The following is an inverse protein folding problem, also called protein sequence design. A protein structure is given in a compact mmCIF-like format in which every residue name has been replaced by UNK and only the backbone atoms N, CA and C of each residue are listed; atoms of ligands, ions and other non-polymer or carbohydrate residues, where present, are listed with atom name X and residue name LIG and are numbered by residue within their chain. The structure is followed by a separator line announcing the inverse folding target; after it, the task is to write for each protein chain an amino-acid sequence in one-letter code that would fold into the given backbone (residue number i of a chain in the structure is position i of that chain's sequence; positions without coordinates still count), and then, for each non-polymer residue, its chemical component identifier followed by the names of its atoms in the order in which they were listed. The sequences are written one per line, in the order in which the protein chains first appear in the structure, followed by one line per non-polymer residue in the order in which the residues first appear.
data_IF_247017656738
#
_entry.id   IF_247017656738
#
_cell.length_a   1.000
_cell.length_b   1.000
_cell.length_c   1.000
_cell.angle_alpha   90.00
_cell.angle_beta   90.00
_cell.angle_gamma   90.00
#
_symmetry.space_group_name_H-M   'P 1'
#
loop_
_entity.id
_entity.type
_entity.pdbx_description
1 polymer ?
#
# COMPACT_ATOMS: atom_id res chain seq x y z
N UNK A 1 11.40 -22.21 -4.61
CA UNK A 1 10.79 -21.89 -2.84
C UNK A 1 10.54 -20.74 -2.48
N UNK A 2 9.68 -20.50 -1.78
CA UNK A 2 8.42 -19.36 -1.79
C UNK A 2 7.57 -19.60 -1.01
N UNK A 3 7.19 -18.71 0.16
CA UNK A 3 6.25 -18.79 0.64
C UNK A 3 4.73 -19.63 -0.16
N UNK A 4 3.72 -19.75 0.08
CA UNK A 4 2.50 -20.21 -0.43
C UNK A 4 1.69 -19.25 -0.34
N UNK A 5 0.92 -18.97 -2.07
CA UNK A 5 0.27 -17.54 -2.16
C UNK A 5 -0.80 -17.48 -0.78
N UNK A 6 -1.27 -18.09 -0.44
CA UNK A 6 -1.94 -18.38 0.60
C UNK A 6 -1.45 -17.57 2.15
N UNK A 7 -0.24 -18.09 2.08
CA UNK A 7 0.50 -17.31 3.30
C UNK A 7 0.73 -15.94 2.98
N UNK A 8 0.92 -15.24 1.75
CA UNK A 8 1.05 -14.23 1.93
C UNK A 8 -0.90 -13.51 1.40
N UNK A 9 -1.70 -14.01 1.20
CA UNK A 9 -3.04 -13.49 1.16
C UNK A 9 -3.61 -13.06 2.52
N UNK A 10 -2.96 -13.94 3.60
CA UNK A 10 -3.17 -13.89 5.05
C UNK A 10 -2.81 -12.54 5.60
N UNK A 11 -1.51 -11.77 5.15
CA UNK A 11 -0.71 -10.46 5.93
C UNK A 11 -0.52 -9.56 4.73
N UNK A 12 -0.71 -9.50 3.25
CA UNK A 12 -1.02 -9.05 2.16
C UNK A 12 -2.26 -8.28 2.12
N UNK A 13 -3.11 -6.81 2.09
CA UNK A 13 -4.08 -6.65 1.24
C UNK A 13 -4.12 -7.51 -0.35
N UNK A 14 -5.90 -7.65 -1.04
CA UNK A 14 -5.42 -8.49 -1.92
C UNK A 14 -5.54 -7.18 -3.25
N UNK A 15 -4.79 -7.78 -4.06
CA UNK A 15 -4.29 -7.01 -4.95
C UNK A 15 -2.68 -5.72 -4.65
N UNK A 16 -2.18 -5.97 -3.99
CA UNK A 16 -0.75 -5.62 -3.11
C UNK A 16 0.48 -6.19 -3.88
N UNK A 17 0.08 -7.67 -4.19
CA UNK A 17 1.07 -8.01 -4.67
C UNK A 17 1.13 -8.87 -5.99
N UNK A 18 2.09 -9.68 -6.50
CA UNK A 18 1.68 -10.43 -8.02
C UNK A 18 2.60 -12.01 -6.78
N UNK A 19 1.79 -13.26 -7.19
CA UNK A 19 2.41 -14.28 -6.75
C UNK A 19 2.42 -14.95 -7.98
N UNK A 20 3.88 -15.50 -8.00
CA UNK A 20 4.21 -16.42 -9.48
C UNK A 20 3.53 -17.88 -9.77
N UNK A 21 2.53 -18.34 -8.73
CA UNK A 21 2.72 -19.51 -8.88
C UNK A 21 0.65 -19.39 -8.82
N UNK A 22 0.38 -17.91 -9.16
CA UNK A 22 -0.67 -17.83 -9.78
C UNK A 22 -1.04 -17.82 -11.19
N UNK A 23 0.01 -17.86 -11.87
CA UNK A 23 -0.06 -18.49 -13.08
C UNK A 23 0.71 -19.80 -13.33
N UNK A 24 0.16 -20.47 -14.46
CA UNK A 24 0.17 -21.46 -15.29
C UNK A 24 1.94 -21.94 -15.80
N UNK A 25 2.03 -20.68 -15.93
CA UNK A 25 3.73 -20.39 -16.30
C UNK A 25 4.29 -19.18 -16.59
N UNK A 26 5.78 -19.11 -16.71
CA UNK A 26 6.42 -17.96 -17.15
C UNK A 26 5.54 -16.96 -18.61
N UNK A 27 5.08 -17.76 -19.46
CA UNK A 27 5.02 -17.43 -20.50
C UNK A 27 3.97 -16.37 -20.07
N UNK A 28 2.66 -17.06 -19.32
CA UNK A 28 1.36 -16.31 -19.05
C UNK A 28 1.79 -15.05 -17.67
N UNK A 29 2.72 -15.09 -16.72
CA UNK A 29 2.95 -14.09 -16.02
C UNK A 29 4.07 -12.99 -16.89
N UNK A 30 4.44 -13.48 -17.90
CA UNK A 30 5.58 -12.30 -19.01
C UNK A 30 4.04 -11.60 -19.57
N UNK A 31 3.57 -11.97 -20.14
CA UNK A 31 1.91 -11.70 -20.64
C UNK A 31 1.34 -10.80 -19.82
N UNK A 32 0.72 -11.32 -18.40
CA UNK A 32 0.55 -10.03 -17.49
C UNK A 32 1.23 -8.79 -16.89
N UNK A 33 2.33 -9.10 -16.78
CA UNK A 33 3.19 -8.46 -16.97
C UNK A 33 3.04 -6.74 -17.87
N UNK A 34 3.45 -7.77 -19.20
CA UNK A 34 3.43 -6.70 -20.42
C UNK A 34 2.06 -5.76 -20.39
N UNK A 35 0.42 -6.57 -20.03
CA UNK A 35 -0.27 -5.61 -19.41
C UNK A 35 -0.43 -4.61 -18.64
N UNK A 36 0.25 -4.96 -17.32
CA UNK A 36 0.30 -4.23 -15.99
C UNK A 36 1.16 -3.01 -16.59
N UNK A 37 2.21 -3.05 -17.52
CA UNK A 37 2.68 -1.89 -18.19
C UNK A 37 1.98 -1.09 -18.80
N UNK A 38 1.14 -1.30 -19.95
CA UNK A 38 0.43 -0.83 -20.72
C UNK A 38 -0.92 -0.45 -20.00
N UNK A 39 -1.60 -0.79 -19.32
CA UNK A 39 -2.66 -0.25 -18.51
C UNK A 39 -2.28 0.21 -17.01
N UNK A 40 -2.38 1.26 -17.13
CA UNK A 40 -1.97 2.89 -15.87
C UNK A 40 -3.23 2.18 -14.75
N UNK A 41 -4.35 2.30 -15.29
CA UNK A 41 -5.82 1.89 -14.63
C UNK A 41 -5.24 0.45 -13.34
N UNK A 42 -4.75 -0.61 -14.05
CA UNK A 42 -4.37 -1.89 -13.75
C UNK A 42 -3.34 -1.27 -12.81
N UNK A 43 -2.27 -0.93 -13.25
CA UNK A 43 -1.19 -0.61 -12.56
C UNK A 43 -1.23 -0.14 -11.32
N UNK A 44 -2.39 1.09 -11.17
CA UNK A 44 -2.57 1.85 -10.10
C UNK A 44 -3.27 1.16 -8.79
N UNK A 45 -4.48 0.17 -9.51
CA UNK A 45 -5.06 -0.92 -8.84
C UNK A 45 -4.09 -1.46 -7.64
N UNK A 46 -2.98 -1.60 -7.41
CA UNK A 46 -1.72 -2.08 -6.86
C UNK A 46 -1.42 -1.33 -5.77
N UNK A 47 -1.73 0.07 -5.66
CA UNK A 47 -1.28 0.99 -5.29
C UNK A 47 -2.64 1.57 -4.04
N UNK A 48 -4.08 1.14 -4.23
CA UNK A 48 -4.54 1.44 -3.32
C UNK A 48 -4.89 1.16 -1.88
N UNK A 49 -3.99 0.27 -1.42
CA UNK A 49 -3.78 0.82 0.16
C UNK A 49 -2.23 1.52 0.33
N UNK A 50 -2.07 2.48 -0.10
CA UNK A 50 -0.77 3.14 0.03
C UNK A 50 -1.51 4.29 0.20
N UNK A 51 -0.92 5.08 1.60
CA UNK A 51 -1.21 6.47 2.23
C UNK A 51 0.16 6.68 1.39
N UNK A 52 -0.46 8.40 1.15
CA UNK A 52 0.55 9.38 0.96
C UNK A 52 -0.03 10.98 0.25
N UNK A 53 0.61 12.13 1.44
CA UNK A 53 -0.47 12.86 1.40
C UNK A 53 -0.09 13.75 -0.33
N UNK A 54 -1.07 14.32 -0.80
CA UNK A 54 -1.53 15.33 -1.74
C UNK A 54 -1.19 16.60 -2.02
N UNK A 55 -0.54 17.28 -2.58
CA UNK A 55 0.00 16.77 -4.08
C UNK A 55 1.57 16.06 -3.49
N UNK A 56 2.21 16.31 -2.99
CA UNK A 56 3.44 16.41 -2.69
C UNK A 56 4.19 14.64 -2.70
N UNK A 57 2.86 13.50 -2.24
CA UNK A 57 3.23 12.51 -1.55
C UNK A 57 3.72 12.38 -1.02
N UNK A 58 3.97 13.08 0.44
CA UNK A 58 5.06 13.35 1.59
C UNK A 58 4.37 12.23 2.45
N UNK A 59 4.37 12.34 3.84
CA UNK A 59 3.93 11.73 4.75
C UNK A 59 2.85 12.57 5.19
N UNK A 60 1.42 11.15 6.10
CA UNK A 60 0.14 11.79 5.87
C UNK A 60 0.28 12.91 6.83
N UNK A 61 1.16 13.13 7.90
CA UNK A 61 0.91 14.43 8.72
C UNK A 61 1.10 15.54 8.17
N UNK A 62 2.05 15.50 6.86
CA UNK A 62 2.64 17.15 6.18
C UNK A 62 0.78 18.08 6.04
N UNK A 63 1.24 19.06 5.35
CA UNK A 63 0.31 19.90 4.93
C UNK A 63 0.03 19.10 3.90
N UNK A 64 -1.52 19.08 2.94
CA UNK A 64 -1.83 18.64 1.83
C UNK A 64 -3.46 18.45 2.45
N UNK A 65 -3.82 18.23 1.20
CA UNK A 65 -5.19 18.03 0.95
C UNK A 65 -6.37 16.80 2.16
N UNK A 66 -5.53 16.11 2.19
CA UNK A 66 -6.05 14.94 2.75
C UNK A 66 -6.28 14.79 4.59
N UNK A 67 -7.56 14.52 5.10
CA UNK A 67 -6.91 14.45 6.73
C UNK A 67 -6.92 12.66 6.76
N UNK A 68 -5.86 12.61 6.62
CA UNK A 68 -5.49 10.87 6.92
C UNK A 68 -5.64 10.73 8.14
N UNK A 69 -6.12 11.33 9.53
CA UNK A 69 -6.31 11.22 11.04
C UNK A 69 -7.47 10.65 10.45
N UNK A 70 -8.47 11.56 10.46
CA UNK A 70 -9.39 10.98 10.30
C UNK A 70 -10.48 10.06 9.27
N UNK A 71 -9.10 9.78 8.37
CA UNK A 71 -9.72 8.63 7.69
C UNK A 71 -9.52 7.23 8.36
N UNK A 72 -7.81 7.17 8.95
CA UNK A 72 -7.61 5.99 10.05
C UNK A 72 -8.30 5.65 10.88
N UNK A 73 -8.87 6.69 11.45
CA UNK A 73 -9.73 6.64 12.58
C UNK A 73 -11.22 6.21 12.03
N UNK A 74 -11.36 6.52 11.08
CA UNK A 74 -12.79 6.01 10.34
C UNK A 74 -12.52 4.65 10.22
N UNK A 75 -11.62 4.14 9.57
CA UNK A 75 -11.39 2.52 9.15
C UNK A 75 -11.45 1.76 10.35
N UNK A 76 -10.59 2.33 11.28
CA UNK A 76 -10.60 1.54 12.74
C UNK A 76 -12.16 1.18 13.06
N UNK A 77 -13.03 2.47 13.00
CA UNK A 77 -14.41 2.18 13.71
C UNK A 77 -15.16 1.46 12.68
N UNK A 78 -14.80 1.47 11.55
CA UNK A 78 -15.46 0.42 10.54
C UNK A 78 -14.83 -1.02 10.60
N UNK A 79 -14.21 -1.13 11.38
CA UNK A 79 -13.30 -2.76 11.76
C UNK A 79 -12.37 -2.79 10.61
N UNK A 80 -11.83 -2.17 9.99
CA UNK A 80 -10.53 -2.59 9.10
C UNK A 80 -9.42 -2.84 10.29
N UNK A 81 -8.82 -4.13 10.00
CA UNK A 81 -7.70 -4.70 11.12
C UNK A 81 -6.80 -5.34 10.23
N UNK A 82 -7.09 -4.82 8.95
CA UNK A 82 -5.71 -5.63 7.93
C UNK A 82 -4.49 -4.37 7.72
N UNK A 83 -3.60 -4.50 7.27
CA UNK A 83 -2.30 -3.92 6.90
C UNK A 83 -2.95 -2.14 6.21
N UNK A 84 -1.73 -1.19 6.05
CA UNK A 84 -1.76 0.16 5.30
C UNK A 84 -0.44 0.34 4.99
N UNK A 85 -0.45 -0.03 3.70
CA UNK A 85 1.34 0.42 2.93
C UNK A 85 1.49 1.67 3.29
N UNK A 86 2.66 2.19 3.34
CA UNK A 86 3.23 3.27 4.00
C UNK A 86 4.33 3.72 2.17
N UNK A 87 3.50 4.42 1.58
CA UNK A 87 4.85 4.94 0.51
C UNK A 87 4.26 6.36 -0.34
N UNK A 88 5.56 6.89 0.66
CA UNK A 88 5.34 8.55 0.90
C UNK A 88 7.00 8.52 0.10
N UNK A 89 7.30 9.84 -0.33
CA UNK A 89 8.67 10.45 -0.17
C UNK A 89 8.54 11.41 1.23
N UNK A 90 10.00 10.92 2.05
CA UNK A 90 9.77 11.40 2.79
C UNK A 90 10.35 12.94 2.79
N UNK A 91 9.37 14.11 3.41
CA UNK A 91 9.85 15.76 3.59
C UNK A 91 10.69 15.73 4.10
N UNK A 92 11.78 15.12 5.34
CA UNK A 92 13.06 15.19 5.82
C UNK A 92 13.67 14.28 6.11
N UNK A 93 14.26 13.58 6.76
CA UNK A 93 14.15 12.33 7.56
C UNK A 93 14.11 11.48 7.75
N UNK A 94 14.15 9.99 7.18
CA UNK A 94 13.29 8.82 6.97
C UNK A 94 12.73 8.47 9.08
N UNK A 95 13.33 9.16 10.24
CA UNK A 95 12.73 8.42 11.46
C UNK A 95 11.86 10.11 11.25
N UNK A 96 12.01 11.18 11.38
CA UNK A 96 10.69 11.89 11.10
C UNK A 96 9.56 11.49 10.56
N UNK A 97 10.15 10.77 9.09
CA UNK A 97 8.83 10.67 8.10
C UNK A 97 7.74 9.29 9.14
N UNK A 98 8.53 9.28 10.17
CA UNK A 98 7.60 7.99 10.89
C UNK A 98 6.76 7.84 11.66
N UNK A 99 6.79 9.48 12.42
CA UNK A 99 6.86 10.09 13.25
C UNK A 99 4.68 10.15 14.12
N UNK A 100 4.70 10.55 12.83
CA UNK A 100 3.27 10.37 12.92
C UNK A 100 2.57 9.18 13.35
N UNK A 101 2.71 8.35 13.17
CA UNK A 101 2.36 6.87 13.44
C UNK A 101 1.66 7.08 14.74
N UNK A 102 3.06 7.35 15.95
CA UNK A 102 2.89 7.36 16.95
C UNK A 102 2.09 8.46 17.70
N UNK A 103 2.03 10.00 16.73
CA UNK A 103 1.02 10.97 16.82
C UNK A 103 0.18 10.37 16.60
N UNK A 104 -0.70 9.53 15.71
CA UNK A 104 -2.14 9.26 15.45
C UNK A 104 -2.65 8.26 16.66
N UNK A 105 -1.50 7.50 17.09
CA UNK A 105 -2.00 6.70 18.33
C UNK A 105 -1.49 4.94 17.45
N UNK A 106 -0.66 5.28 16.89
CA UNK A 106 -0.45 3.50 15.97
C UNK A 106 1.45 3.35 16.67
N UNK A 107 1.60 1.99 16.42
CA UNK A 107 2.49 1.28 16.71
C UNK A 107 3.19 0.56 15.25
N UNK A 108 4.53 1.11 15.16
CA UNK A 108 4.89 0.00 14.11
C UNK A 108 5.10 -1.81 15.02
#
# INVERSE_FOLDING_TARGET
MGARPSEYAAVAPHNSYIHVDEFAGPEELAAYLRRLDEDDTLFNSYFKWKIAQVPNRNEPDTPGEINYKYILEHLQNNGYDDWIGLEYKPAGNTKNGLKWIKDYGYNL
#
